data_IF_999126502455
#
_entry.id   IF_999126502455
#
_cell.length_a   1.000
_cell.length_b   1.000
_cell.length_c   1.000
_cell.angle_alpha   90.00
_cell.angle_beta   90.00
_cell.angle_gamma   90.00
#
_symmetry.space_group_name_H-M   'P 1'
#
loop_
_entity.id
_entity.type
_entity.pdbx_description
1 polymer ?
#
# COMPACT_ATOMS: atom_id res chain seq x y z
N UNK A 1 21.54 12.09 -5.41
CA UNK A 1 20.42 10.99 -6.80
C UNK A 1 19.17 10.54 -5.45
N UNK A 2 18.32 10.76 -5.66
CA UNK A 2 17.15 10.10 -4.72
C UNK A 2 16.88 8.83 -5.32
N UNK A 3 17.54 7.66 -4.72
CA UNK A 3 17.10 6.23 -4.77
C UNK A 3 16.13 5.67 -4.30
N UNK A 4 14.71 6.67 -4.95
CA UNK A 4 13.53 5.99 -4.22
C UNK A 4 12.96 4.37 -5.59
N UNK A 5 13.20 3.36 -4.50
CA UNK A 5 13.16 2.52 -5.03
C UNK A 5 11.10 2.04 -5.07
N UNK A 6 10.94 2.18 -6.20
CA UNK A 6 9.55 1.76 -5.95
C UNK A 6 9.26 0.61 -5.61
N UNK A 7 8.46 0.76 -4.22
CA UNK A 7 8.65 -1.15 -3.13
C UNK A 7 6.94 -1.96 -3.77
N UNK A 8 6.30 -0.62 -4.89
CA UNK A 8 5.22 -1.58 -5.65
C UNK A 8 6.01 -2.67 -6.73
N UNK A 9 6.75 -2.23 -7.66
CA UNK A 9 7.88 -2.65 -8.74
C UNK A 9 8.68 -3.17 -8.23
N UNK A 10 9.65 -3.11 -7.56
CA UNK A 10 11.33 -3.14 -7.21
C UNK A 10 11.97 -2.43 -8.10
N UNK A 11 11.34 -1.79 -9.07
CA UNK A 11 12.54 -0.62 -9.81
C UNK A 11 12.79 0.86 -9.16
N UNK A 12 14.13 0.84 -9.75
CA UNK A 12 14.52 2.50 -8.72
C UNK A 12 14.07 3.82 -9.87
N UNK A 13 13.56 4.86 -9.63
CA UNK A 13 13.33 5.83 -10.54
C UNK A 13 12.28 6.36 -10.52
N UNK A 14 11.33 5.64 -10.04
CA UNK A 14 10.16 6.26 -9.68
C UNK A 14 9.85 6.06 -8.12
N UNK A 15 8.63 6.95 -7.44
CA UNK A 15 8.01 6.41 -6.08
C UNK A 15 6.98 5.77 -6.69
N UNK A 16 6.21 4.87 -5.91
CA UNK A 16 5.39 4.05 -6.06
C UNK A 16 4.01 4.76 -6.40
N UNK A 17 3.47 6.07 -5.44
CA UNK A 17 2.81 7.09 -6.33
C UNK A 17 2.70 7.55 -7.58
N UNK A 18 3.39 6.92 -8.49
CA UNK A 18 3.34 7.01 -9.98
C UNK A 18 3.30 6.11 -10.42
N UNK A 19 2.87 4.96 -9.93
CA UNK A 19 2.33 3.66 -9.94
C UNK A 19 0.50 3.82 -10.41
N UNK A 20 0.50 3.33 -12.08
CA UNK A 20 -1.10 3.65 -12.58
C UNK A 20 -1.65 3.19 -11.62
N UNK A 21 -1.72 1.93 -11.43
CA UNK A 21 -2.47 1.40 -10.27
C UNK A 21 -2.80 1.70 -9.11
N UNK A 22 -2.00 2.86 -8.73
CA UNK A 22 -2.48 3.56 -7.30
C UNK A 22 -2.09 2.63 -6.05
N UNK A 23 -2.17 3.52 -5.08
CA UNK A 23 -1.64 2.38 -3.76
C UNK A 23 -2.08 1.08 -3.73
N UNK A 24 -1.67 -0.40 -3.35
CA UNK A 24 -2.02 -1.38 -2.95
C UNK A 24 -2.65 -1.17 -1.48
N UNK A 25 -4.06 -1.64 -1.28
CA UNK A 25 -4.53 -1.99 0.02
C UNK A 25 -4.15 -3.21 0.93
N UNK A 26 -3.63 -2.84 1.47
CA UNK A 26 -2.96 -4.01 2.57
C UNK A 26 -3.67 -4.88 3.24
N UNK A 27 -5.47 -4.03 3.55
CA UNK A 27 -6.88 -4.40 3.89
C UNK A 27 -6.93 -5.58 3.31
N UNK A 28 -7.91 -4.97 2.07
CA UNK A 28 -8.27 -5.38 1.02
C UNK A 28 -7.80 -6.03 -0.32
N UNK A 29 -6.55 -5.64 -0.44
CA UNK A 29 -5.42 -6.15 -1.55
C UNK A 29 -6.50 -5.85 -2.52
N UNK A 30 -6.77 -4.32 -2.47
CA UNK A 30 -7.05 -3.90 -3.97
C UNK A 30 -6.46 -2.39 -4.50
N UNK A 31 -6.89 -2.15 -4.99
CA UNK A 31 -5.83 -1.07 -5.86
C UNK A 31 -6.42 0.45 -5.84
N UNK A 32 -5.62 1.22 -5.62
CA UNK A 32 -5.92 2.94 -5.46
C UNK A 32 -6.80 3.31 -4.48
N UNK A 33 -6.30 3.18 -3.16
CA UNK A 33 -6.71 3.48 -1.94
C UNK A 33 -5.29 2.55 -0.89
N UNK A 34 -5.32 3.36 0.29
CA UNK A 34 -4.34 2.51 1.27
C UNK A 34 -5.13 2.03 1.98
N UNK A 35 -4.88 1.12 3.07
CA UNK A 35 -5.08 0.44 4.12
C UNK A 35 -5.69 1.27 5.00
N UNK A 36 -5.57 2.48 5.39
CA UNK A 36 -6.36 3.67 6.14
C UNK A 36 -7.42 4.26 5.55
N UNK A 37 -7.49 4.23 4.50
CA UNK A 37 -8.44 4.39 3.13
C UNK A 37 -9.13 3.49 3.20
N UNK A 38 -9.13 2.30 3.07
CA UNK A 38 -9.71 1.23 3.11
C UNK A 38 -11.50 1.47 3.50
N UNK A 39 -12.75 1.34 2.95
CA UNK A 39 -13.85 1.52 3.67
C UNK A 39 -14.40 0.27 4.05
N UNK A 40 -13.50 -0.99 3.45
CA UNK A 40 -13.92 -2.03 4.36
C UNK A 40 -13.27 -2.21 5.94
N UNK A 41 -14.14 -1.97 6.76
CA UNK A 41 -13.70 -1.87 7.85
C UNK A 41 -13.38 -3.22 9.09
N UNK A 42 -13.83 -4.49 8.38
CA UNK A 42 -13.32 -5.48 9.37
C UNK A 42 -11.77 -5.88 8.56
N UNK A 43 -12.14 -5.46 6.82
CA UNK A 43 -10.39 -5.28 6.40
C UNK A 43 -9.47 -4.54 7.14
N UNK A 44 -10.06 -3.51 7.20
CA UNK A 44 -8.69 -2.38 8.01
C UNK A 44 -8.32 -2.90 9.63
N UNK A 45 -9.72 -3.56 10.05
CA UNK A 45 -9.25 -4.03 11.30
C UNK A 45 -8.51 -4.78 11.30
N UNK A 46 -8.50 -5.82 10.81
CA UNK A 46 -7.62 -7.05 10.27
C UNK A 46 -5.70 -6.83 10.47
N UNK A 47 -5.97 -5.66 9.03
CA UNK A 47 -4.65 -5.05 8.68
C UNK A 47 -3.94 -4.25 9.90
N UNK A 48 -4.83 -3.86 10.98
CA UNK A 48 -4.19 -2.92 11.70
C UNK A 48 -3.75 -3.99 12.71
N UNK A 49 -4.48 -4.98 13.08
CA UNK A 49 -3.99 -6.17 14.06
C UNK A 49 -2.89 -6.64 13.76
N UNK A 50 -2.38 -6.55 12.27
CA UNK A 50 -1.14 -7.21 12.10
C UNK A 50 -0.13 -6.34 12.08
N UNK A 51 -0.44 -5.03 11.90
CA UNK A 51 0.62 -4.12 12.32
C UNK A 51 1.29 -4.24 13.36
N UNK A 52 0.18 -3.92 14.40
CA UNK A 52 -0.15 -3.58 16.03
C UNK A 52 1.21 -5.17 16.57
N UNK A 53 1.51 -6.24 15.54
CA UNK A 53 1.81 -7.80 16.06
C UNK A 53 3.54 -7.52 15.55
N UNK A 54 3.67 -6.64 14.33
CA UNK A 54 4.95 -6.70 13.35
C UNK A 54 6.36 -5.47 14.23
#
# INVERSE_FOLDING_TARGET
ASGTTCYLCGKSGHWAQQYPTGPKCYACNQNGHYARNCTNEEAKAKNDAYLQTR
#
